data_IF_389164704232
#
_entry.id   IF_389164704232
#
_cell.length_a   1.000
_cell.length_b   1.000
_cell.length_c   1.000
_cell.angle_alpha   90.00
_cell.angle_beta   90.00
_cell.angle_gamma   90.00
#
_symmetry.space_group_name_H-M   'P 1'
#
loop_
_entity.id
_entity.type
_entity.pdbx_description
1 polymer ?
#
# COMPACT_ATOMS: atom_id res chain seq x y z
N UNK A 1 6.39 13.21 12.85
CA UNK A 1 7.62 12.61 12.99
C UNK A 1 7.36 10.79 12.69
N UNK A 2 8.40 10.02 11.71
CA UNK A 2 8.16 8.35 11.46
C UNK A 2 9.22 8.03 12.42
N UNK A 3 8.55 7.24 13.59
CA UNK A 3 9.16 6.37 14.66
C UNK A 3 9.31 4.90 14.15
N UNK A 4 10.47 4.35 14.85
CA UNK A 4 10.06 2.79 14.45
C UNK A 4 9.13 2.32 15.34
N UNK A 5 9.06 2.69 16.42
CA UNK A 5 7.82 1.88 17.38
C UNK A 5 6.66 2.65 16.95
N UNK A 6 6.16 3.60 15.84
CA UNK A 6 4.52 3.75 15.14
C UNK A 6 4.36 3.92 13.57
N UNK A 7 5.83 3.43 13.20
CA UNK A 7 5.77 3.26 11.87
C UNK A 7 5.11 2.02 11.49
N UNK A 8 4.06 1.95 9.93
CA UNK A 8 3.26 0.56 9.17
C UNK A 8 3.25 0.94 7.68
N UNK A 9 4.11 0.50 6.95
CA UNK A 9 3.97 0.70 5.67
C UNK A 9 2.36 -0.28 5.07
N UNK A 10 2.33 0.35 4.35
CA UNK A 10 0.83 -0.17 3.62
C UNK A 10 0.85 -0.04 1.93
N UNK A 11 0.98 -1.10 1.65
CA UNK A 11 1.01 -0.98 -0.36
C UNK A 11 -0.33 -1.46 -0.84
N UNK A 12 -0.68 -0.65 -1.39
CA UNK A 12 -2.28 -0.93 -1.93
C UNK A 12 -2.04 -1.26 -3.70
N UNK A 13 -2.78 -2.38 -3.61
CA UNK A 13 -3.35 -2.73 -4.78
C UNK A 13 -2.16 -2.94 -5.60
N UNK A 14 -1.30 -3.50 -5.56
CA UNK A 14 0.09 -3.45 -6.77
C UNK A 14 0.03 -4.59 -7.79
N UNK A 15 -1.04 -4.76 -8.30
CA UNK A 15 -1.22 -6.57 -8.83
C UNK A 15 -1.56 -6.57 -10.28
N UNK A 16 -1.44 -7.90 -10.88
CA UNK A 16 -1.75 -8.13 -11.74
C UNK A 16 -1.36 -7.50 -13.23
N UNK A 17 -2.12 -7.40 -13.96
CA UNK A 17 -1.76 -6.50 -15.43
C UNK A 17 -1.70 -5.03 -15.25
N UNK A 18 -2.51 -4.72 -14.05
CA UNK A 18 -2.52 -2.86 -13.76
C UNK A 18 -1.57 -2.73 -13.51
N UNK A 19 -0.92 -3.35 -12.38
CA UNK A 19 0.14 -2.30 -12.49
C UNK A 19 1.54 -2.60 -13.28
N UNK A 20 1.18 -3.12 -14.41
CA UNK A 20 2.22 -3.06 -15.35
C UNK A 20 1.44 -1.96 -16.71
N UNK A 21 0.74 -1.30 -16.47
CA UNK A 21 0.13 -0.18 -17.26
C UNK A 21 -0.13 0.90 -16.45
N UNK A 22 0.78 0.97 -15.33
CA UNK A 22 0.97 2.13 -14.39
C UNK A 22 2.30 2.88 -15.07
N UNK A 23 1.96 4.40 -14.90
CA UNK A 23 3.22 5.65 -15.27
C UNK A 23 4.20 5.11 -14.37
N UNK A 24 5.38 4.99 -15.42
CA UNK A 24 6.92 5.00 -14.45
C UNK A 24 6.90 4.18 -13.72
N UNK A 25 6.40 2.54 -14.28
CA UNK A 25 6.52 1.30 -13.72
C UNK A 25 7.78 1.08 -12.65
N UNK A 26 9.00 1.37 -13.68
CA UNK A 26 10.51 0.65 -13.21
C UNK A 26 10.10 1.48 -12.30
N UNK A 27 10.13 2.71 -11.94
CA UNK A 27 10.47 3.47 -10.62
C UNK A 27 9.53 3.20 -9.72
N UNK A 28 7.90 2.87 -9.63
CA UNK A 28 6.95 2.08 -9.34
C UNK A 28 7.58 1.43 -8.14
N UNK A 29 8.04 0.38 -8.85
CA UNK A 29 8.20 -0.95 -8.63
C UNK A 29 9.06 -0.98 -7.94
N UNK A 30 10.61 -0.11 -8.13
CA UNK A 30 11.86 -0.07 -7.22
C UNK A 30 11.85 0.85 -6.19
N UNK A 31 10.65 1.63 -6.11
CA UNK A 31 10.67 2.36 -4.52
C UNK A 31 9.92 1.61 -3.84
N UNK A 32 8.79 0.53 -4.57
CA UNK A 32 8.31 0.12 -3.19
C UNK A 32 9.32 -0.87 -2.67
N UNK A 33 9.94 -1.78 -3.38
CA UNK A 33 11.06 -2.95 -3.16
C UNK A 33 11.72 -2.14 -2.12
N UNK A 34 12.65 -1.23 -2.16
CA UNK A 34 13.06 -0.67 -1.37
C UNK A 34 12.18 -0.08 -0.11
N UNK A 35 11.65 0.40 0.01
CA UNK A 35 10.42 0.02 1.57
C UNK A 35 10.48 -0.71 1.82
N UNK A 36 9.95 -2.16 0.73
CA UNK A 36 9.94 -3.62 1.85
C UNK A 36 10.91 -3.77 2.15
N UNK A 37 12.02 -3.70 1.79
CA UNK A 37 13.75 -4.21 2.23
C UNK A 37 13.49 -3.40 3.53
N UNK A 38 13.69 -1.89 4.07
CA UNK A 38 13.98 -1.14 4.76
C UNK A 38 12.91 -1.27 5.74
N UNK A 39 11.69 -1.26 5.99
CA UNK A 39 10.57 -2.04 6.55
C UNK A 39 10.94 -3.21 7.67
N UNK A 40 11.38 -4.24 6.47
CA UNK A 40 11.98 -5.68 7.39
C UNK A 40 12.76 -5.77 7.48
N UNK A 41 14.40 -5.18 7.50
CA UNK A 41 15.40 -4.69 7.95
C UNK A 41 15.02 -4.35 9.49
N UNK A 42 14.55 -3.06 9.49
CA UNK A 42 13.90 -2.88 11.07
C UNK A 42 12.97 -3.35 11.51
N UNK A 43 12.44 -4.74 11.56
CA UNK A 43 11.49 -5.40 12.01
C UNK A 43 10.02 -4.66 11.91
N UNK A 44 9.79 -3.78 11.49
CA UNK A 44 8.30 -3.01 10.76
C UNK A 44 7.48 -3.77 10.10
N UNK A 45 6.04 -3.94 10.80
CA UNK A 45 5.03 -4.68 9.61
C UNK A 45 4.68 -4.01 8.35
N UNK A 46 4.31 -4.31 7.70
CA UNK A 46 3.90 -3.80 6.58
C UNK A 46 2.44 -4.98 6.24
N UNK A 47 1.53 -4.39 5.46
CA UNK A 47 0.06 -4.67 5.38
C UNK A 47 0.25 -4.31 3.75
N UNK A 48 -0.43 -5.51 3.28
CA UNK A 48 -0.44 -5.48 1.50
C UNK A 48 -2.02 -5.75 1.68
N UNK A 49 -2.55 -4.77 0.33
CA UNK A 49 -3.59 -5.30 0.22
C UNK A 49 -3.77 -5.53 -1.63
N UNK A 50 -4.77 -6.69 -2.04
CA UNK A 50 -5.51 -6.48 -2.89
C UNK A 50 -6.77 -6.14 -3.45
N UNK A 51 -7.27 -6.07 -4.26
CA UNK A 51 -8.47 -5.63 -5.21
C UNK A 51 -8.98 -6.52 -5.53
N UNK A 52 -10.05 -7.38 -4.93
CA UNK A 52 -11.10 -8.41 -6.02
C UNK A 52 -9.89 -9.24 -6.95
N UNK A 53 -8.84 -9.98 -6.06
CA UNK A 53 -7.65 -10.38 -6.50
C UNK A 53 -8.30 -12.12 -7.87
N UNK A 54 -9.10 -12.57 -7.30
CA UNK A 54 -10.06 -13.43 -8.74
C UNK A 54 -10.09 -12.49 -10.01
N UNK A 55 -10.24 -11.18 -9.82
CA UNK A 55 -10.06 -10.65 -11.53
C UNK A 55 -9.26 -10.15 -11.72
N UNK A 56 -8.23 -9.30 -10.53
CA UNK A 56 -7.12 -8.39 -10.92
C UNK A 56 -5.86 -9.21 -10.94
N UNK A 57 -5.98 -10.03 -10.35
CA UNK A 57 -4.89 -11.24 -10.02
C UNK A 57 -4.19 -10.35 -8.46
N UNK A 58 -2.88 -11.14 -8.51
CA UNK A 58 -2.69 -10.94 -7.06
C UNK A 58 -1.15 -10.11 -7.21
N UNK A 59 -0.82 -9.30 -6.10
CA UNK A 59 0.23 -8.67 -6.13
C UNK A 59 1.52 -9.16 -6.98
N UNK A 60 1.93 -8.63 -7.53
CA UNK A 60 3.15 -8.72 -8.47
C UNK A 60 4.60 -9.78 -7.75
N UNK A 61 4.78 -10.44 -8.68
CA UNK A 61 5.72 -11.39 -8.04
C UNK A 61 7.29 -10.88 -7.76
N UNK A 62 7.36 -9.46 -8.53
CA UNK A 62 8.48 -8.18 -8.58
C UNK A 62 8.11 -8.06 -6.96
N UNK A 63 6.99 -7.69 -6.52
CA UNK A 63 6.71 -7.79 -4.72
C UNK A 63 7.09 -8.32 -3.74
N UNK A 64 6.11 -9.80 -4.03
CA UNK A 64 6.37 -11.05 -3.10
C UNK A 64 7.25 -11.53 -2.91
N UNK A 65 8.01 -11.72 -3.96
CA UNK A 65 9.71 -11.93 -3.65
C UNK A 65 10.38 -11.44 -2.82
N UNK A 66 10.04 -10.15 -2.35
CA UNK A 66 10.97 -9.57 -1.13
C UNK A 66 9.83 -9.49 -0.20
N UNK A 67 8.47 -9.77 -0.27
CA UNK A 67 7.73 -9.55 1.01
C UNK A 67 7.91 -11.13 1.48
N UNK A 68 8.12 -11.08 3.50
CA UNK A 68 8.69 -12.38 4.00
C UNK A 68 7.51 -12.45 5.12
N UNK A 69 6.43 -13.43 5.00
CA UNK A 69 5.83 -13.60 6.00
C UNK A 69 4.15 -13.18 6.13
N UNK A 70 4.32 -12.02 5.12
CA UNK A 70 2.84 -11.15 4.65
C UNK A 70 2.14 -11.68 3.90
N UNK A 71 0.59 -11.38 4.35
CA UNK A 71 -0.36 -12.76 4.10
C UNK A 71 -1.38 -10.96 2.96
N UNK A 72 -1.44 -10.83 2.10
CA UNK A 72 -2.26 -9.73 1.58
C UNK A 72 -3.75 -9.99 1.71
N UNK A 73 -4.21 -9.04 2.43
CA UNK A 73 -5.67 -8.91 2.52
C UNK A 73 -6.71 -8.40 1.33
N UNK A 74 -7.34 -9.36 0.81
CA UNK A 74 -8.09 -9.33 -0.19
C UNK A 74 -9.47 -7.89 0.43
N UNK A 75 -10.17 -7.35 -0.76
CA UNK A 75 -10.95 -6.41 -0.04
C UNK A 75 -11.61 -6.21 -1.80
N UNK A 76 -12.81 -5.30 -1.66
CA UNK A 76 -13.24 -5.11 -3.19
C UNK A 76 -13.89 -3.57 -3.03
N UNK A 77 -13.44 -3.12 -1.63
CA UNK A 77 -13.57 -1.35 -1.55
C UNK A 77 -12.46 -1.06 -1.99
N UNK A 78 -12.53 0.28 -2.53
CA UNK A 78 -11.31 1.04 -3.23
C UNK A 78 -10.61 1.86 -2.11
N UNK A 79 -11.36 2.03 -0.99
CA UNK A 79 -10.58 2.54 0.07
C UNK A 79 -10.18 1.33 0.94
N UNK A 80 -9.12 1.30 2.03
CA UNK A 80 -9.28 -0.11 2.56
C UNK A 80 -9.49 0.32 3.62
N UNK A 81 -9.65 1.07 4.40
CA UNK A 81 -10.59 1.35 5.63
C UNK A 81 -11.70 1.00 5.58
N UNK A 82 -12.58 1.03 4.46
CA UNK A 82 -14.24 0.43 4.88
C UNK A 82 -13.83 -1.30 4.66
N UNK A 83 -12.75 -2.18 4.57
CA UNK A 83 -12.63 -3.47 4.23
C UNK A 83 -12.82 -3.83 6.02
N UNK A 84 -13.78 -4.90 6.94
CA UNK A 84 -13.43 -4.90 7.80
C UNK A 84 -11.83 -5.21 8.23
N UNK A 85 -11.63 -6.84 7.50
CA UNK A 85 -10.17 -7.57 8.31
C UNK A 85 -9.07 -6.35 7.62
N UNK A 86 -8.48 -5.46 6.80
CA UNK A 86 -7.81 -4.26 7.02
C UNK A 86 -7.90 -3.88 8.35
N UNK A 87 -9.30 -2.80 8.40
CA UNK A 87 -9.26 -2.26 9.59
C UNK A 87 -8.83 -3.33 11.16
N UNK A 88 -9.13 -4.38 11.19
CA UNK A 88 -8.73 -4.99 12.29
C UNK A 88 -7.80 -5.20 12.83
N UNK A 89 -6.85 -5.84 11.35
CA UNK A 89 -5.31 -5.90 11.59
C UNK A 89 -4.33 -4.79 11.84
N UNK A 90 -4.58 -3.63 11.16
CA UNK A 90 -4.17 -2.24 10.92
C UNK A 90 -4.53 -1.75 12.51
N UNK A 91 -5.55 -2.03 13.21
CA UNK A 91 -5.55 -1.72 14.72
C UNK A 91 -5.04 -2.63 15.60
N UNK A 92 -4.80 -3.71 15.78
CA UNK A 92 -3.93 -4.40 16.05
C UNK A 92 -3.10 -4.19 16.49
N UNK A 93 -2.17 -3.49 15.67
CA UNK A 93 -0.81 -3.28 15.12
C UNK A 93 -0.50 -1.76 16.60
N UNK A 94 -1.66 -1.16 16.58
CA UNK A 94 -1.72 0.14 17.20
C UNK A 94 -0.47 1.64 17.02
N UNK A 95 -0.20 0.98 15.78
CA UNK A 95 0.73 2.10 15.33
C UNK A 95 0.06 3.31 14.22
N UNK A 96 0.00 4.55 14.82
CA UNK A 96 -0.65 6.10 14.08
C UNK A 96 0.21 6.48 13.06
N UNK A 97 1.08 5.97 12.35
CA UNK A 97 1.94 6.73 11.64
C UNK A 97 2.02 5.54 9.96
N UNK A 98 1.31 5.61 8.92
CA UNK A 98 0.98 4.75 8.23
C UNK A 98 1.67 5.40 6.80
N UNK A 99 2.99 5.09 6.11
CA UNK A 99 3.88 5.24 4.82
C UNK A 99 2.40 4.33 3.66
N UNK A 100 1.82 5.10 2.90
CA UNK A 100 1.42 4.72 1.91
C UNK A 100 1.83 4.77 0.74
N UNK A 101 1.62 3.54 -0.10
CA UNK A 101 2.29 3.08 -0.91
C UNK A 101 1.03 2.61 -1.99
N UNK A 102 1.18 2.28 -3.04
CA UNK A 102 0.43 1.46 -4.56
C UNK A 102 -0.18 2.38 -5.58
N UNK A 103 -1.26 1.75 -6.12
CA UNK A 103 -2.00 2.17 -7.34
C UNK A 103 -3.46 2.35 -7.08
N UNK A 104 -4.57 3.12 -7.62
CA UNK A 104 -3.93 4.05 -8.38
C UNK A 104 -4.33 5.61 -7.33
N UNK A 105 -3.49 6.11 -7.34
CA UNK A 105 -2.89 7.04 -6.34
C UNK A 105 -4.35 8.32 -6.47
N UNK A 106 -5.11 8.21 -7.30
CA UNK A 106 -6.51 9.08 -7.33
C UNK A 106 -7.51 8.15 -7.25
N UNK A 107 -7.57 7.21 -6.76
CA UNK A 107 -8.47 6.29 -6.53
C UNK A 107 -8.49 5.87 -5.27
N UNK A 108 -7.91 4.70 -4.92
CA UNK A 108 -7.04 3.54 -3.67
C UNK A 108 -7.12 4.12 -2.86
N UNK A 109 -5.71 4.84 -3.18
CA UNK A 109 -4.70 5.73 -2.46
C UNK A 109 -5.48 6.79 -1.78
N UNK A 110 -6.15 7.26 -2.29
CA UNK A 110 -6.47 9.27 -1.89
C UNK A 110 -7.69 8.49 -1.12
N UNK A 111 -8.25 7.50 -1.86
CA UNK A 111 -9.84 7.33 -0.44
C UNK A 111 -9.01 6.81 1.03
N UNK A 112 -7.87 5.69 0.49
CA UNK A 112 -7.70 5.48 1.76
C UNK A 112 -7.30 6.26 3.14
N UNK A 113 -6.03 7.36 2.04
CA UNK A 113 -5.58 8.44 2.95
C UNK A 113 -6.71 9.50 3.55
N UNK A 114 -7.72 9.47 2.84
CA UNK A 114 -8.84 10.84 3.38
C UNK A 114 -9.53 10.02 4.56
N UNK A 115 -9.46 8.58 4.50
CA UNK A 115 -10.50 7.78 5.32
C UNK A 115 -9.30 7.56 6.76
N UNK A 116 -8.22 7.02 6.45
CA UNK A 116 -7.49 7.09 7.37
C UNK A 116 -7.01 8.51 8.54
N UNK A 117 -6.85 9.40 7.66
CA UNK A 117 -6.51 10.91 8.61
C UNK A 117 -8.27 11.35 9.47
N UNK A 118 -9.42 10.94 9.03
CA UNK A 118 -10.28 11.31 9.47
C UNK A 118 -10.37 10.49 10.77
N UNK A 119 -9.67 9.50 10.67
CA UNK A 119 -9.25 8.11 11.99
C UNK A 119 -8.23 8.10 12.80
N UNK A 120 -7.77 9.33 13.39
CA UNK A 120 -6.65 9.96 13.67
C UNK A 120 -5.39 9.30 13.07
N UNK A 121 -5.05 8.79 12.30
CA UNK A 121 -3.91 8.17 11.59
C UNK A 121 -2.99 9.89 11.06
N UNK A 122 -1.53 9.11 11.55
CA UNK A 122 -1.20 10.11 10.52
C UNK A 122 -0.36 9.53 9.57
N UNK A 123 -0.63 10.35 7.96
CA UNK A 123 -0.67 9.26 6.90
C UNK A 123 0.34 10.28 6.14
N UNK A 124 1.63 9.46 5.54
CA UNK A 124 2.95 10.05 5.07
C UNK A 124 2.57 9.46 3.31
N UNK A 125 2.78 9.87 2.62
CA UNK A 125 2.53 9.26 1.13
C UNK A 125 3.73 9.19 0.13
N UNK A 126 4.19 8.16 0.13
CA UNK A 126 5.41 8.01 -0.58
C UNK A 126 5.40 8.05 -2.04
N UNK A 127 5.75 9.63 -2.62
CA UNK A 127 5.47 9.88 -3.63
C UNK A 127 6.17 9.34 -4.83
N UNK A 128 7.11 8.96 -4.38
CA UNK A 128 8.02 7.61 -5.56
C UNK A 128 7.10 6.48 -5.67
N UNK A 129 6.63 6.03 -4.81
CA UNK A 129 5.82 5.10 -4.79
C UNK A 129 4.05 4.63 -4.88
N UNK A 130 3.79 5.75 -5.59
CA UNK A 130 2.53 5.73 -5.83
C UNK A 130 2.60 5.78 -7.49
N UNK A 131 1.53 5.58 -7.99
CA UNK A 131 1.11 5.63 -9.91
C UNK A 131 -0.20 5.37 -10.18
N UNK A 132 -0.35 6.13 -11.29
CA UNK A 132 -1.56 5.81 -11.81
C UNK A 132 -1.25 5.66 -13.48
N UNK A 133 -2.21 5.85 -14.35
CA UNK A 133 -1.85 5.09 -15.39
C UNK A 133 -1.83 6.46 -16.37
N UNK A 134 -1.63 7.74 -15.74
CA UNK A 134 -1.18 9.03 -16.52
C UNK A 134 -0.82 9.68 -15.35
N UNK A 135 0.02 10.43 -15.81
CA UNK A 135 0.90 11.30 -15.26
C UNK A 135 0.00 11.82 -13.96
N UNK A 136 -1.17 12.63 -14.68
CA UNK A 136 -1.58 13.79 -13.94
C UNK A 136 -2.90 13.23 -12.90
N UNK A 137 -3.23 11.78 -13.03
CA UNK A 137 -3.66 10.99 -12.08
C UNK A 137 -3.04 10.88 -11.08
N UNK A 138 -1.73 10.65 -11.14
CA UNK A 138 -0.86 10.28 -9.68
C UNK A 138 -0.61 11.09 -8.35
N UNK A 139 -1.21 12.89 -9.05
CA UNK A 139 -1.08 13.89 -7.78
C UNK A 139 -2.07 13.95 -7.15
#
# INVERSE_FOLDING_TARGET
MLSRTAAVLIIIDIQGKLAQVMHDKENLFAANIKLIQGFQALGLPILVTEQTPDKLGPTIPELTRELRGVQPIAKETFSCWIDAAFRDRLEALTRRHVVLTGIESHICVYQTALDLLQNGYTVHLATDAVSSRTPENRR
#
